data_IF_614879076394
#
_entry.id   IF_614879076394
#
_cell.length_a   1.000
_cell.length_b   1.000
_cell.length_c   1.000
_cell.angle_alpha   90.00
_cell.angle_beta   90.00
_cell.angle_gamma   90.00
#
_symmetry.space_group_name_H-M   'P 1'
#
loop_
_entity.id
_entity.type
_entity.pdbx_description
1 polymer ?
#
# COMPACT_ATOMS: atom_id res chain seq x y z
N UNK A 1 22.88 -12.86 -3.82
CA UNK A 1 21.81 -12.46 -4.63
C UNK A 1 20.91 -12.24 -3.61
N UNK A 2 20.06 -11.10 -3.75
CA UNK A 2 19.44 -9.96 -2.74
C UNK A 2 18.12 -11.35 -2.63
N UNK A 3 17.80 -11.64 -1.19
CA UNK A 3 16.61 -12.51 -0.60
C UNK A 3 15.48 -11.58 -0.30
N UNK A 4 14.21 -11.71 -1.43
CA UNK A 4 13.21 -10.87 -1.07
C UNK A 4 12.76 -11.57 -0.06
N UNK A 5 11.81 -10.85 1.09
CA UNK A 5 11.49 -11.86 1.67
C UNK A 5 9.51 -11.03 1.55
N UNK A 6 8.81 -12.36 2.11
CA UNK A 6 7.54 -12.43 1.88
C UNK A 6 7.08 -10.75 2.94
N UNK A 7 6.44 -9.81 2.60
CA UNK A 7 5.79 -8.50 3.07
C UNK A 7 4.73 -9.19 4.16
N UNK A 8 4.76 -8.69 5.42
CA UNK A 8 3.73 -9.19 6.56
C UNK A 8 2.89 -7.41 7.24
N UNK A 9 2.17 -7.36 7.02
CA UNK A 9 1.38 -5.74 7.81
C UNK A 9 0.74 -6.36 9.51
N UNK A 10 1.02 -5.80 10.27
CA UNK A 10 0.54 -5.58 11.91
C UNK A 10 -0.99 -5.37 12.12
N UNK A 11 -2.07 -5.95 13.01
CA UNK A 11 -3.11 -5.41 12.94
C UNK A 11 -3.54 -3.39 13.20
N UNK A 12 -4.32 -3.28 12.17
CA UNK A 12 -4.69 -2.28 11.94
C UNK A 12 -3.98 -1.33 10.68
N UNK A 13 -2.51 -2.53 10.22
CA UNK A 13 -1.52 -1.50 9.08
C UNK A 13 -1.66 -2.19 7.72
N UNK A 14 -2.03 -1.36 6.87
CA UNK A 14 -1.90 -1.02 5.62
C UNK A 14 -0.10 -1.04 5.03
N UNK A 15 0.39 -1.81 4.42
CA UNK A 15 1.48 -1.58 4.17
C UNK A 15 1.88 -2.27 2.53
N UNK A 16 2.59 -1.61 1.35
CA UNK A 16 3.61 -1.77 0.52
C UNK A 16 4.78 -1.76 0.24
N UNK A 17 5.20 -2.63 -0.70
CA UNK A 17 6.77 -2.84 -0.90
C UNK A 17 6.64 -4.08 -1.45
N UNK A 18 8.38 -3.68 -1.70
CA UNK A 18 8.88 -4.99 -2.97
C UNK A 18 9.41 -6.28 -2.37
N UNK A 19 8.89 -7.21 -2.65
CA UNK A 19 8.85 -8.44 -2.46
C UNK A 19 8.34 -9.69 -2.91
N UNK A 20 7.71 -10.55 -2.20
CA UNK A 20 7.26 -11.78 -3.10
C UNK A 20 5.54 -12.13 -2.62
N UNK A 21 4.66 -12.38 -3.17
CA UNK A 21 3.34 -12.56 -2.46
C UNK A 21 3.32 -13.93 -2.03
N UNK A 22 3.96 -15.15 -2.70
CA UNK A 22 4.43 -16.20 -2.12
C UNK A 22 5.87 -16.70 -2.59
N UNK A 23 6.59 -18.21 -2.36
CA UNK A 23 8.05 -18.42 -2.82
C UNK A 23 7.90 -18.87 -3.94
N UNK A 24 6.87 -19.23 -4.93
CA UNK A 24 6.91 -19.26 -6.28
C UNK A 24 6.76 -18.60 -7.06
N UNK A 25 6.12 -16.68 -6.88
CA UNK A 25 5.75 -15.86 -7.20
C UNK A 25 7.35 -14.98 -7.61
N UNK A 26 6.96 -14.43 -8.61
CA UNK A 26 8.42 -13.23 -9.02
C UNK A 26 8.34 -12.29 -8.34
N UNK A 27 9.40 -11.52 -7.87
CA UNK A 27 9.18 -10.43 -6.72
C UNK A 27 8.60 -9.16 -7.65
N UNK A 28 7.97 -8.63 -6.69
CA UNK A 28 7.06 -7.56 -7.35
C UNK A 28 6.47 -6.35 -6.11
N UNK A 29 5.90 -5.31 -6.34
CA UNK A 29 5.37 -3.84 -5.36
C UNK A 29 4.12 -5.31 -4.86
N UNK A 30 4.38 -4.75 -3.67
CA UNK A 30 2.90 -6.16 -2.97
C UNK A 30 2.30 -5.70 -2.06
N UNK A 31 0.80 -5.58 -1.56
CA UNK A 31 0.30 -4.82 -0.97
C UNK A 31 0.07 -5.53 -0.04
N UNK A 32 -0.02 -5.37 1.20
CA UNK A 32 -0.89 -6.30 2.92
C UNK A 32 -1.34 -5.65 3.69
N UNK A 33 -2.54 -6.20 4.34
CA UNK A 33 -3.56 -5.75 5.21
C UNK A 33 -3.30 -6.99 6.27
N UNK A 34 -3.01 -6.29 7.35
CA UNK A 34 -3.20 -6.74 8.82
C UNK A 34 -4.06 -7.23 9.75
N UNK A 35 -5.35 -7.16 8.89
CA UNK A 35 -6.75 -6.84 9.59
C UNK A 35 -6.93 -5.81 10.53
N UNK A 36 -7.51 -5.86 11.99
CA UNK A 36 -7.88 -4.80 12.92
C UNK A 36 -8.30 -3.55 12.31
N UNK A 37 -9.34 -3.81 11.30
CA UNK A 37 -10.14 -2.27 10.22
C UNK A 37 -9.21 -2.45 9.23
N UNK A 38 -7.99 -2.74 8.88
CA UNK A 38 -7.23 -2.49 7.54
C UNK A 38 -7.91 -4.34 6.86
N UNK A 39 -8.32 -3.70 5.97
CA UNK A 39 -8.80 -5.25 5.14
C UNK A 39 -8.46 -4.99 3.88
N UNK A 40 -8.20 -6.19 3.57
CA UNK A 40 -7.61 -6.36 1.50
C UNK A 40 -8.73 -4.98 0.43
N UNK A 41 -9.82 -4.48 0.90
CA UNK A 41 -10.39 -3.47 -0.26
C UNK A 41 -9.35 -2.08 0.00
N UNK A 42 -8.96 -1.93 1.66
CA UNK A 42 -8.17 -0.79 1.56
C UNK A 42 -6.86 -1.07 1.07
N UNK A 43 -6.31 -2.25 1.07
CA UNK A 43 -5.13 -2.49 0.02
C UNK A 43 -5.32 -2.09 -1.51
N UNK A 44 -6.14 -2.62 -2.15
CA UNK A 44 -6.82 -2.49 -3.21
C UNK A 44 -6.17 -0.87 -3.76
N UNK A 45 -6.72 -0.35 -2.95
CA UNK A 45 -7.27 1.78 -2.92
C UNK A 45 -5.79 1.92 -3.28
N UNK A 46 -4.62 1.48 -2.05
CA UNK A 46 -3.29 2.09 -1.93
C UNK A 46 -2.57 1.18 -3.43
N UNK A 47 -3.10 0.16 -4.54
CA UNK A 47 -2.49 -0.59 -5.28
C UNK A 47 -2.83 0.46 -6.01
N UNK A 48 -4.56 0.97 -6.37
CA UNK A 48 -4.67 1.61 -7.58
C UNK A 48 -4.15 2.81 -7.55
N UNK A 49 -3.90 3.69 -6.06
CA UNK A 49 -2.88 4.77 -6.27
C UNK A 49 -1.77 4.94 -6.96
N UNK A 50 -0.78 3.69 -6.58
CA UNK A 50 0.28 3.44 -6.99
C UNK A 50 0.86 2.91 -8.45
N UNK A 51 -0.33 2.04 -8.48
CA UNK A 51 0.36 1.28 -10.16
C UNK A 51 -1.03 1.59 -11.55
N UNK A 52 -2.14 2.09 -11.08
CA UNK A 52 -3.27 2.57 -11.87
C UNK A 52 -2.55 3.91 -12.39
N UNK A 53 -2.87 3.67 -13.84
CA UNK A 53 -2.81 4.92 -15.26
C UNK A 53 -3.82 6.05 -14.16
N UNK A 54 -3.04 7.11 -14.28
CA UNK A 54 -3.59 8.22 -14.02
C UNK A 54 -4.92 8.88 -15.28
N UNK A 55 -5.62 8.98 -15.22
CA UNK A 55 -6.71 9.72 -16.22
C UNK A 55 -6.41 11.32 -16.14
N UNK A 56 -6.57 12.59 -17.34
CA UNK A 56 -5.92 13.56 -17.06
C UNK A 56 -6.97 14.35 -18.41
N UNK A 57 -6.77 15.58 -18.54
CA UNK A 57 -7.01 16.57 -19.56
C UNK A 57 -5.79 17.04 -20.11
N UNK A 58 -5.75 16.92 -21.60
CA UNK A 58 -4.31 17.54 -22.17
C UNK A 58 -4.61 18.70 -22.71
N UNK A 59 -4.12 19.99 -22.05
CA UNK A 59 -4.15 21.63 -22.06
C UNK A 59 -3.24 21.74 -23.92
N UNK A 60 -3.88 22.95 -24.30
CA UNK A 60 -5.45 22.94 -24.41
C UNK A 60 -6.58 22.46 -24.74
N UNK A 61 -5.81 20.99 -25.73
CA UNK A 61 -7.19 20.31 -26.11
C UNK A 61 -8.49 19.88 -25.39
N UNK A 62 -8.27 19.92 -23.90
CA UNK A 62 -8.83 19.02 -23.30
C UNK A 62 -9.33 17.58 -23.66
N UNK A 63 -8.70 17.40 -24.20
CA UNK A 63 -9.18 15.95 -24.96
C UNK A 63 -8.17 14.53 -23.46
N UNK A 64 -9.30 13.57 -23.51
CA UNK A 64 -8.75 12.60 -22.29
C UNK A 64 -7.23 12.14 -22.46
N UNK A 65 -6.48 12.45 -21.96
CA UNK A 65 -4.91 11.74 -21.63
C UNK A 65 -4.85 10.65 -20.79
N UNK A 66 -3.85 9.41 -20.99
CA UNK A 66 -3.51 8.57 -20.31
C UNK A 66 -2.88 8.81 -19.91
N UNK A 67 -2.04 9.82 -18.28
CA UNK A 67 -0.24 9.45 -17.73
C UNK A 67 -0.28 8.16 -17.17
N UNK A 68 1.43 8.20 -16.87
CA UNK A 68 1.58 7.57 -16.23
C UNK A 68 1.43 7.16 -14.69
N UNK A 69 0.95 6.32 -14.64
CA UNK A 69 1.63 5.88 -12.66
C UNK A 69 2.44 6.28 -11.81
N UNK A 70 2.61 6.41 -10.99
CA UNK A 70 3.56 6.53 -10.03
C UNK A 70 4.83 5.94 -9.93
N UNK A 71 4.57 4.53 -10.20
CA UNK A 71 6.02 3.68 -9.94
C UNK A 71 6.19 3.74 -11.47
N UNK A 72 5.52 4.23 -12.38
CA UNK A 72 6.29 4.40 -13.65
C UNK A 72 7.06 5.67 -14.08
N UNK A 73 6.30 6.20 -13.25
CA UNK A 73 7.15 8.00 -13.65
C UNK A 73 8.23 8.13 -12.57
N UNK A 74 8.04 7.12 -10.92
CA UNK A 74 9.54 6.85 -10.93
C UNK A 74 11.16 6.06 -11.04
N UNK A 75 10.31 5.21 -11.86
CA UNK A 75 11.29 4.14 -12.34
C UNK A 75 11.55 5.32 -13.84
N UNK A 76 11.06 5.85 -14.53
CA UNK A 76 11.25 6.99 -15.45
C UNK A 76 12.27 7.78 -14.67
N UNK A 77 12.33 8.10 -14.12
CA UNK A 77 13.38 9.22 -13.06
C UNK A 77 14.27 9.07 -12.61
N UNK A 78 14.99 7.59 -12.94
CA UNK A 78 15.98 6.35 -12.54
C UNK A 78 15.49 6.42 -10.67
N UNK A 79 14.44 6.28 -9.80
CA UNK A 79 14.39 5.64 -8.57
C UNK A 79 14.27 4.23 -8.77
N UNK A 80 14.80 3.73 -8.01
CA UNK A 80 14.76 2.20 -7.59
C UNK A 80 13.76 1.72 -6.62
N UNK A 81 12.70 1.39 -6.80
CA UNK A 81 11.42 1.14 -7.12
C UNK A 81 11.44 -0.12 -5.69
N UNK A 82 12.41 -0.91 -6.25
CA UNK A 82 13.07 -1.96 -4.86
C UNK A 82 13.04 -2.02 -3.49
N UNK A 83 13.41 -0.22 -2.97
CA UNK A 83 13.60 0.24 -1.68
C UNK A 83 11.94 0.92 -1.45
N UNK A 84 10.72 1.12 -2.18
CA UNK A 84 9.89 1.81 -1.78
C UNK A 84 9.46 1.02 -0.40
N UNK A 85 8.91 1.40 0.23
CA UNK A 85 8.24 0.95 1.46
C UNK A 85 7.19 2.29 2.09
N UNK A 86 6.01 1.42 1.72
CA UNK A 86 4.82 2.36 2.74
C UNK A 86 3.89 1.82 3.31
N UNK A 87 3.38 2.58 4.59
CA UNK A 87 3.00 2.18 5.80
C UNK A 87 1.65 2.84 6.34
N UNK A 88 0.51 2.89 6.13
CA UNK A 88 -0.34 3.32 7.02
C UNK A 88 -1.43 2.80 7.98
N UNK A 89 -1.34 3.47 9.12
CA UNK A 89 -1.63 2.41 10.55
C UNK A 89 -3.51 3.25 10.40
N UNK A 90 -4.10 2.06 11.04
CA UNK A 90 -5.52 3.29 11.43
C UNK A 90 -5.72 3.70 12.67
N UNK A 91 -6.35 5.16 12.47
CA UNK A 91 -6.19 5.53 14.01
C UNK A 91 -6.47 4.77 14.95
N UNK A 92 -5.99 4.96 16.06
CA UNK A 92 -6.56 4.61 17.21
C UNK A 92 -7.82 5.21 17.41
N UNK A 93 -9.46 4.53 17.61
CA UNK A 93 -10.47 5.14 17.52
C UNK A 93 -10.85 5.56 19.29
N UNK A 94 -11.69 6.14 19.97
CA UNK A 94 -11.78 6.25 21.65
C UNK A 94 -12.28 5.48 21.91
N UNK A 95 -13.12 4.32 21.30
CA UNK A 95 -13.80 2.84 21.50
C UNK A 95 -12.71 1.83 21.77
N UNK A 96 -12.02 2.46 21.43
CA UNK A 96 -10.45 1.11 21.47
C UNK A 96 -9.83 1.48 23.05
N UNK A 97 -9.69 2.41 23.12
CA UNK A 97 -8.90 2.68 24.87
C UNK A 97 -10.36 2.25 25.79
N UNK A 98 -11.35 2.14 25.31
CA UNK A 98 -12.24 2.34 26.51
C UNK A 98 -12.45 0.59 26.76
N UNK A 99 -12.21 -0.10 26.25
CA UNK A 99 -12.42 -1.94 26.54
C UNK A 99 -11.13 -2.30 27.04
N UNK A 100 -10.12 -1.84 26.99
CA UNK A 100 -9.07 -2.35 27.77
C UNK A 100 -9.24 -1.68 29.18
N UNK A 101 -9.57 -0.47 29.62
CA UNK A 101 -9.71 0.23 30.92
C UNK A 101 -10.77 -0.72 31.17
N UNK A 102 -11.98 -0.91 30.80
CA UNK A 102 -12.92 -1.96 31.47
C UNK A 102 -12.69 -3.49 31.92
N UNK A 103 -11.57 -3.69 31.88
CA UNK A 103 -11.33 -5.31 32.01
C UNK A 103 -10.16 -5.12 33.19
N UNK A 104 -9.60 -4.34 33.26
CA UNK A 104 -9.09 -3.79 34.82
C UNK A 104 -9.73 -3.92 36.09
N UNK A 105 -10.59 -5.40 36.29
CA UNK A 105 -10.84 -6.00 37.54
C UNK A 105 -9.57 -5.96 38.38
N UNK A 106 -9.25 -5.21 39.26
CA UNK A 106 -8.90 -5.50 40.79
C UNK A 106 -9.96 -5.28 41.62
#
# INVERSE_FOLDING_TARGET
MKRYRTLTAKPGELKAGYGREDRHCSPSLVYVWGGGGAQKPDARVLGSALEDKRHGYAFPSMALEQRPSLIEELEARGYDITTLRFSIRMKETPDTLSLEDAHGIR
#
